data_IF_724555834533
#
_entry.id   IF_724555834533
#
_cell.length_a   1.000
_cell.length_b   1.000
_cell.length_c   1.000
_cell.angle_alpha   90.00
_cell.angle_beta   90.00
_cell.angle_gamma   90.00
#
_symmetry.space_group_name_H-M   'P 1'
#
loop_
_entity.id
_entity.type
_entity.pdbx_description
1 polymer ?
#
# COMPACT_ATOMS: atom_id res chain seq x y z
N UNK A 1 -10.34 -2.69 -19.07
CA UNK A 1 -9.81 -4.01 -20.36
C UNK A 1 -11.10 -4.97 -20.09
N UNK A 2 -10.80 -6.42 -20.61
CA UNK A 2 -11.58 -7.01 -20.58
C UNK A 2 -11.01 -8.71 -19.18
N UNK A 3 -9.94 -7.83 -19.00
CA UNK A 3 -9.08 -8.43 -17.14
C UNK A 3 -10.12 -7.65 -16.17
N UNK A 4 -10.75 -6.68 -16.48
CA UNK A 4 -10.77 -5.69 -15.13
C UNK A 4 -9.97 -5.74 -13.98
N UNK A 5 -8.77 -5.20 -14.27
CA UNK A 5 -7.58 -5.42 -13.25
C UNK A 5 -7.04 -4.22 -13.75
N UNK A 6 -6.96 -3.29 -14.60
CA UNK A 6 -6.45 -2.10 -14.46
C UNK A 6 -7.35 -0.78 -14.55
N UNK A 7 -8.01 0.24 -13.34
CA UNK A 7 -8.69 1.11 -13.20
C UNK A 7 -7.73 2.74 -12.73
N UNK A 8 -9.11 3.23 -13.46
CA UNK A 8 -8.47 5.10 -13.47
C UNK A 8 -9.38 5.56 -12.24
N UNK A 9 -8.16 6.41 -11.53
CA UNK A 9 -8.31 7.19 -10.77
C UNK A 9 -8.42 8.56 -10.92
N UNK A 10 -9.53 9.02 -10.97
CA UNK A 10 -10.08 10.29 -11.91
C UNK A 10 -10.10 11.50 -11.06
N UNK A 11 -10.00 12.46 -11.04
CA UNK A 11 -10.47 13.95 -10.38
C UNK A 11 -11.94 14.01 -10.55
N UNK A 12 -12.53 14.21 -9.28
CA UNK A 12 -14.15 14.13 -9.50
C UNK A 12 -14.94 15.46 -9.72
N UNK A 13 -14.15 16.51 -9.74
CA UNK A 13 -14.29 17.77 -10.43
C UNK A 13 -14.25 18.43 -12.14
N UNK A 14 -12.90 18.01 -12.00
CA UNK A 14 -12.52 17.84 -13.52
C UNK A 14 -12.63 16.42 -14.53
N UNK A 15 -12.70 15.42 -13.86
CA UNK A 15 -12.62 14.26 -14.40
C UNK A 15 -11.32 13.83 -15.06
N UNK A 16 -10.29 14.46 -14.83
CA UNK A 16 -9.28 14.33 -15.52
C UNK A 16 -8.77 13.01 -15.02
N UNK A 17 -8.20 12.00 -15.72
CA UNK A 17 -7.22 10.99 -14.67
C UNK A 17 -5.84 11.60 -14.31
N UNK A 18 -6.31 11.08 -12.76
CA UNK A 18 -5.51 11.35 -12.20
C UNK A 18 -3.88 10.35 -11.81
N UNK A 19 -4.81 9.24 -11.71
CA UNK A 19 -3.62 8.07 -11.32
C UNK A 19 -4.45 6.73 -12.17
N UNK A 20 -3.56 5.69 -12.02
CA UNK A 20 -3.57 4.48 -13.07
C UNK A 20 -3.55 3.43 -11.53
N UNK A 21 -4.29 2.56 -11.03
CA UNK A 21 -4.13 1.55 -10.07
C UNK A 21 -4.89 -0.13 -10.55
N UNK A 22 -4.38 -0.85 -9.98
CA UNK A 22 -4.48 -1.83 -10.50
C UNK A 22 -5.71 -2.70 -8.60
N UNK A 23 -6.07 -3.97 -8.68
CA UNK A 23 -6.70 -4.51 -7.77
C UNK A 23 -5.79 -4.40 -6.26
N UNK A 24 -4.43 -4.83 -6.55
CA UNK A 24 -3.51 -4.94 -5.58
C UNK A 24 -3.38 -3.64 -4.75
N UNK A 25 -3.60 -2.64 -5.48
CA UNK A 25 -3.35 -0.69 -4.76
C UNK A 25 -4.98 -0.88 -4.17
N UNK A 26 -6.30 -1.19 -5.02
CA UNK A 26 -7.34 -0.61 -4.26
C UNK A 26 -7.83 -1.29 -3.36
N UNK A 27 -7.12 -2.59 -3.13
CA UNK A 27 -7.63 -3.60 -1.96
C UNK A 27 -7.54 -2.90 -0.08
N UNK A 28 -6.63 -2.12 -0.28
CA UNK A 28 -5.98 -1.15 0.91
C UNK A 28 -7.11 -0.26 0.69
N UNK A 29 -8.15 0.25 0.13
CA UNK A 29 -8.94 0.96 0.68
C UNK A 29 -10.43 0.51 0.60
N UNK A 30 -10.62 -0.71 0.50
CA UNK A 30 -11.99 -1.38 0.42
C UNK A 30 -12.23 -2.25 1.55
N UNK A 31 -10.95 -3.54 1.39
CA UNK A 31 -11.15 -4.43 2.67
C UNK A 31 -10.86 -3.45 3.97
N UNK A 32 -11.94 -3.56 4.91
CA UNK A 32 -12.07 -2.53 5.65
C UNK A 32 -11.22 -2.99 6.97
N UNK A 33 -10.25 -4.18 7.37
CA UNK A 33 -9.10 -4.57 7.76
C UNK A 33 -8.01 -3.88 7.47
N UNK A 34 -7.75 -3.84 5.97
CA UNK A 34 -6.61 -3.26 5.37
C UNK A 34 -6.74 -1.72 5.30
N UNK A 35 -7.82 -1.12 4.96
CA UNK A 35 -8.20 0.15 5.18
C UNK A 35 -7.86 0.43 6.60
N UNK A 36 -8.35 0.01 7.85
CA UNK A 36 -7.53 0.28 9.17
C UNK A 36 -6.09 0.86 9.05
N UNK A 37 -5.78 -0.28 8.99
CA UNK A 37 -3.82 -0.24 8.50
C UNK A 37 -3.72 0.72 7.99
N UNK A 38 -4.04 1.08 6.75
CA UNK A 38 -3.59 2.15 5.52
C UNK A 38 -4.12 3.38 6.70
N UNK A 39 -5.11 3.86 7.04
CA UNK A 39 -5.61 4.96 7.91
C UNK A 39 -4.64 5.13 9.07
N UNK A 40 -4.27 4.43 9.41
CA UNK A 40 -3.13 4.55 10.49
C UNK A 40 -1.93 5.17 10.15
N UNK A 41 -0.90 5.15 8.82
CA UNK A 41 0.05 4.63 7.77
C UNK A 41 0.09 6.29 7.45
N UNK A 42 -1.29 6.94 6.90
CA UNK A 42 -2.13 7.66 6.42
C UNK A 42 -2.19 9.57 7.11
N UNK A 43 -2.59 8.84 8.57
CA UNK A 43 -2.35 10.13 9.77
C UNK A 43 -0.80 10.95 9.51
N UNK A 44 -1.54 12.22 10.23
CA UNK A 44 -0.30 13.31 9.97
C UNK A 44 1.07 12.86 11.03
N UNK A 45 0.66 12.14 12.04
CA UNK A 45 2.04 12.24 12.64
C UNK A 45 2.52 10.48 12.24
N UNK A 46 2.29 10.03 11.06
CA UNK A 46 2.41 8.51 11.04
C UNK A 46 4.07 8.44 10.32
N UNK A 47 4.50 9.54 9.88
CA UNK A 47 5.90 10.05 8.83
C UNK A 47 7.06 8.39 9.32
N UNK A 48 7.64 9.00 10.20
CA UNK A 48 8.56 8.56 10.79
C UNK A 48 8.03 6.93 11.31
N UNK A 49 7.13 6.60 11.89
CA UNK A 49 6.40 5.15 11.96
C UNK A 49 6.56 4.19 11.01
N UNK A 50 6.19 4.49 9.75
CA UNK A 50 5.81 4.62 8.31
C UNK A 50 7.46 3.92 8.12
N UNK A 51 8.45 4.72 8.10
CA UNK A 51 9.63 5.10 7.22
C UNK A 51 10.19 3.25 8.53
N UNK A 52 10.24 3.56 9.61
CA UNK A 52 10.90 2.41 10.85
C UNK A 52 10.14 1.03 10.06
N UNK A 53 8.87 0.91 10.20
CA UNK A 53 8.28 -0.26 9.81
C UNK A 53 8.20 -0.76 8.25
N UNK A 54 8.78 0.04 7.38
CA UNK A 54 8.82 -0.18 5.97
C UNK A 54 10.21 -1.10 6.12
N UNK A 55 11.20 -0.39 6.62
CA UNK A 55 12.80 -0.84 6.94
C UNK A 55 12.86 -1.99 8.06
N UNK A 56 11.55 -2.22 9.26
CA UNK A 56 11.85 -3.47 9.66
C UNK A 56 11.41 -4.61 8.98
N UNK A 57 10.09 -4.51 7.98
CA UNK A 57 9.36 -5.48 7.19
C UNK A 57 10.79 -6.05 6.04
N UNK A 58 11.07 -4.84 5.75
CA UNK A 58 12.30 -5.41 4.40
C UNK A 58 13.86 -6.03 5.33
N UNK A 59 14.36 -5.93 5.93
CA UNK A 59 15.48 -5.89 7.39
C UNK A 59 15.02 -7.65 6.83
N UNK A 60 13.77 -7.79 7.29
CA UNK A 60 12.81 -9.00 7.78
C UNK A 60 13.08 -10.28 6.40
N UNK A 61 12.49 -9.64 5.86
CA UNK A 61 12.43 -10.52 4.39
C UNK A 61 13.97 -10.33 3.34
N UNK A 62 14.58 -9.83 3.65
CA UNK A 62 15.91 -10.27 3.53
C UNK A 62 16.90 -11.16 4.14
N UNK A 63 16.39 -11.77 5.21
CA UNK A 63 17.10 -12.72 6.37
C UNK A 63 16.21 -13.86 6.32
N UNK A 64 14.97 -13.91 5.82
CA UNK A 64 14.30 -15.15 5.64
C UNK A 64 15.06 -16.12 5.69
N UNK A 65 16.45 -16.34 4.50
CA UNK A 65 16.79 -17.68 4.27
C UNK A 65 18.01 -17.18 5.08
N UNK A 66 18.07 -16.61 5.50
CA UNK A 66 19.60 -17.07 6.88
C UNK A 66 19.45 -17.73 7.77
N UNK A 67 19.75 -18.95 7.66
CA UNK A 67 19.19 -19.97 8.40
C UNK A 67 21.01 -20.16 9.22
N UNK A 68 21.64 -19.55 8.68
CA UNK A 68 23.51 -19.36 9.67
C UNK A 68 23.63 -19.00 10.49
N UNK A 69 22.46 -17.97 10.74
CA UNK A 69 22.50 -17.20 11.91
C UNK A 69 21.56 -18.09 13.51
N UNK A 70 21.18 -19.32 12.93
CA UNK A 70 20.10 -19.79 13.92
C UNK A 70 20.92 -20.11 14.87
#
# INVERSE_FOLDING_TARGET
DESKELFEGRDRETGEVKYTASRADLVFGSNSVLRAVAEVYASSDAHEKFVKDFVAAWVKVMNLDRFDLL
#
